data_IF_387370268772
#
_entry.id   IF_387370268772
#
_cell.length_a   1.000
_cell.length_b   1.000
_cell.length_c   1.000
_cell.angle_alpha   90.00
_cell.angle_beta   90.00
_cell.angle_gamma   90.00
#
_symmetry.space_group_name_H-M   'P 1'
#
loop_
_entity.id
_entity.type
_entity.pdbx_description
1 polymer ?
#
# COMPACT_ATOMS: atom_id res chain seq x y z
N UNK A 1 -42.54 7.69 -17.49
CA UNK A 1 -42.37 7.06 -19.40
C UNK A 1 -41.93 5.36 -18.79
N UNK A 2 -42.74 4.73 -18.82
CA UNK A 2 -42.80 3.16 -19.32
C UNK A 2 -41.87 2.81 -20.36
N UNK A 3 -40.39 2.69 -20.38
CA UNK A 3 -40.31 1.42 -21.85
C UNK A 3 -40.56 0.02 -21.65
N UNK A 4 -41.04 -0.07 -22.78
CA UNK A 4 -41.19 -1.69 -22.94
C UNK A 4 -39.86 -2.85 -23.68
N UNK A 5 -39.75 -4.07 -22.73
CA UNK A 5 -38.60 -4.70 -23.30
C UNK A 5 -39.05 -5.30 -24.57
N UNK A 6 -38.59 -5.50 -25.65
CA UNK A 6 -38.56 -6.50 -26.86
C UNK A 6 -38.29 -7.88 -26.74
N UNK A 7 -38.70 -8.57 -26.74
CA UNK A 7 -37.80 -10.34 -26.51
C UNK A 7 -37.84 -10.44 -27.90
N UNK A 8 -36.62 -11.16 -28.45
CA UNK A 8 -36.94 -11.55 -29.57
C UNK A 8 -36.37 -13.02 -29.56
N UNK A 9 -37.34 -13.83 -30.08
CA UNK A 9 -37.09 -15.21 -30.26
C UNK A 9 -36.58 -15.90 -31.05
N UNK A 10 -35.78 -16.10 -31.20
CA UNK A 10 -34.63 -16.71 -32.58
C UNK A 10 -35.24 -18.60 -32.67
N UNK A 11 -36.56 -18.74 -33.70
CA UNK A 11 -36.65 -20.08 -33.92
C UNK A 11 -35.55 -20.63 -34.79
N UNK A 12 -34.55 -21.62 -34.02
CA UNK A 12 -33.74 -22.16 -35.19
C UNK A 12 -34.16 -23.89 -35.43
N UNK A 13 -34.27 -23.75 -36.90
CA UNK A 13 -34.81 -25.15 -37.60
C UNK A 13 -34.06 -26.23 -37.80
N UNK A 14 -33.94 -26.93 -37.40
CA UNK A 14 -33.37 -28.30 -37.32
C UNK A 14 -33.65 -28.82 -38.72
N UNK A 15 -32.58 -28.62 -39.81
CA UNK A 15 -32.73 -30.00 -40.88
C UNK A 15 -31.73 -31.24 -41.03
N UNK A 16 -32.18 -32.17 -40.51
CA UNK A 16 -31.58 -33.78 -40.59
C UNK A 16 -31.60 -33.58 -41.63
N UNK A 17 -30.62 -33.86 -42.07
CA UNK A 17 -29.55 -34.79 -43.02
C UNK A 17 -29.23 -36.19 -42.69
N UNK A 18 -29.91 -37.25 -43.51
CA UNK A 18 -29.17 -38.80 -43.32
C UNK A 18 -27.99 -38.80 -44.34
N UNK A 19 -27.26 -38.53 -43.51
CA UNK A 19 -25.72 -39.04 -44.48
C UNK A 19 -25.07 -40.45 -44.34
N UNK A 20 -25.05 -41.39 -45.05
CA UNK A 20 -24.46 -42.69 -44.87
C UNK A 20 -23.14 -42.72 -44.21
N UNK A 21 -23.04 -44.04 -43.16
CA UNK A 21 -21.64 -44.07 -42.39
C UNK A 21 -20.74 -45.25 -43.59
N UNK A 22 -19.77 -44.25 -43.73
CA UNK A 22 -18.52 -45.00 -44.24
C UNK A 22 -17.60 -45.35 -43.31
N UNK A 23 -17.13 -46.88 -43.16
CA UNK A 23 -16.38 -47.11 -41.84
C UNK A 23 -15.17 -46.69 -42.08
N UNK A 24 -14.54 -45.17 -41.57
CA UNK A 24 -13.48 -45.15 -41.29
C UNK A 24 -12.31 -46.27 -40.48
N UNK A 25 -11.19 -46.51 -41.17
CA UNK A 25 -10.40 -47.37 -39.65
C UNK A 25 -9.56 -46.36 -38.94
N UNK A 26 -9.76 -46.53 -38.16
CA UNK A 26 -9.00 -45.12 -37.28
C UNK A 26 -7.60 -44.89 -37.24
N UNK A 27 -7.31 -43.87 -37.71
CA UNK A 27 -5.99 -43.53 -37.76
C UNK A 27 -5.07 -43.38 -36.53
N UNK A 28 -4.07 -44.10 -36.72
CA UNK A 28 -2.94 -44.21 -35.35
C UNK A 28 -3.20 -43.07 -34.71
N UNK A 29 -3.23 -42.72 -33.40
CA UNK A 29 -3.40 -41.41 -32.85
C UNK A 29 -1.41 -41.13 -32.60
N UNK A 30 -1.43 -40.07 -32.61
CA UNK A 30 0.03 -39.41 -33.08
C UNK A 30 0.20 -39.36 -31.42
N UNK A 31 1.57 -40.13 -31.29
CA UNK A 31 2.38 -39.76 -29.55
C UNK A 31 1.74 -38.64 -29.16
N UNK A 32 1.32 -38.61 -27.80
CA UNK A 32 0.79 -37.39 -27.19
C UNK A 32 2.01 -36.26 -27.15
N UNK A 33 2.53 -35.73 -27.45
CA UNK A 33 3.59 -34.55 -26.82
C UNK A 33 4.05 -34.14 -25.69
N UNK A 34 4.98 -34.53 -25.14
CA UNK A 34 5.06 -34.13 -23.43
C UNK A 34 4.91 -33.25 -23.09
N UNK A 35 3.81 -32.62 -22.67
CA UNK A 35 3.27 -31.68 -21.65
C UNK A 35 4.53 -30.91 -20.85
N UNK A 36 5.26 -29.71 -21.06
CA UNK A 36 6.77 -29.81 -20.85
C UNK A 36 6.09 -29.16 -19.03
N UNK A 37 7.02 -30.19 -18.37
CA UNK A 37 7.10 -30.12 -17.37
C UNK A 37 6.81 -28.83 -16.18
N UNK A 38 5.69 -28.47 -15.74
CA UNK A 38 5.35 -26.66 -15.13
C UNK A 38 6.52 -26.73 -14.03
N UNK A 39 7.35 -25.42 -13.89
CA UNK A 39 8.30 -25.81 -12.66
C UNK A 39 7.38 -25.82 -11.48
N UNK A 40 8.53 -26.60 -10.31
CA UNK A 40 8.28 -27.18 -9.16
C UNK A 40 8.07 -25.92 -8.37
N UNK A 41 7.08 -25.43 -7.96
CA UNK A 41 6.80 -24.55 -6.84
C UNK A 41 8.24 -24.68 -6.03
N UNK A 42 9.04 -23.14 -5.63
CA UNK A 42 9.73 -22.94 -4.96
C UNK A 42 9.41 -23.50 -3.39
N UNK A 43 10.29 -24.51 -2.62
CA UNK A 43 10.14 -24.62 -1.16
C UNK A 43 9.84 -23.59 -0.01
N UNK A 44 9.06 -23.97 1.08
CA UNK A 44 9.28 -22.87 2.19
C UNK A 44 10.55 -22.23 2.45
N UNK A 45 11.23 -23.33 2.11
CA UNK A 45 12.95 -22.91 2.84
C UNK A 45 13.63 -22.18 1.51
N UNK A 46 13.40 -22.07 -0.17
CA UNK A 46 13.35 -21.30 -0.49
C UNK A 46 13.00 -20.06 -0.57
N UNK A 47 11.68 -20.10 -0.27
CA UNK A 47 11.12 -18.60 -0.09
C UNK A 47 11.59 -17.93 0.90
N UNK A 48 11.77 -18.50 2.53
CA UNK A 48 12.49 -18.26 3.33
C UNK A 48 13.87 -17.47 3.28
N UNK A 49 14.91 -18.26 2.25
CA UNK A 49 16.07 -18.06 2.26
C UNK A 49 16.19 -16.94 1.20
N UNK A 50 15.34 -16.71 0.62
CA UNK A 50 15.01 -15.29 -0.23
C UNK A 50 14.04 -14.36 0.62
N UNK A 51 13.92 -14.33 1.33
CA UNK A 51 13.27 -13.18 2.67
C UNK A 51 14.10 -13.09 3.22
N UNK A 52 15.02 -13.80 3.63
CA UNK A 52 16.09 -13.66 4.80
C UNK A 52 17.18 -12.42 3.92
N UNK A 53 17.48 -12.89 2.74
CA UNK A 53 18.68 -12.40 1.71
C UNK A 53 17.82 -10.94 1.55
N UNK A 54 16.92 -10.66 1.25
CA UNK A 54 16.09 -9.77 1.02
C UNK A 54 15.82 -8.38 2.05
N UNK A 55 15.96 -9.84 3.69
CA UNK A 55 15.64 -8.47 4.71
C UNK A 55 16.36 -7.15 4.87
N UNK A 56 15.91 -6.12 4.73
CA UNK A 56 16.52 -4.61 5.56
C UNK A 56 16.04 -5.02 6.65
N UNK A 57 16.20 -4.74 7.88
CA UNK A 57 15.69 -4.21 8.75
C UNK A 57 14.74 -3.16 8.82
N UNK A 58 13.67 -3.50 8.00
CA UNK A 58 12.86 -2.48 7.61
C UNK A 58 12.26 -1.82 9.27
N UNK A 59 12.13 -0.43 9.20
CA UNK A 59 12.47 0.17 10.74
C UNK A 59 13.96 0.40 11.17
N UNK A 60 14.73 -0.36 11.12
CA UNK A 60 16.10 0.23 11.67
C UNK A 60 17.12 1.83 11.11
N UNK A 61 17.35 2.15 12.08
CA UNK A 61 17.66 3.89 11.63
C UNK A 61 18.49 3.85 10.25
N UNK A 62 18.22 4.11 9.45
CA UNK A 62 18.67 4.63 8.54
C UNK A 62 19.78 5.14 8.20
N UNK A 63 20.55 5.61 7.27
CA UNK A 63 21.90 6.25 7.41
C UNK A 63 21.71 7.87 8.10
N UNK A 64 22.49 8.22 8.77
CA UNK A 64 22.51 9.29 10.17
C UNK A 64 22.60 10.47 9.49
N UNK A 65 21.99 10.96 9.40
CA UNK A 65 21.34 12.47 8.88
C UNK A 65 20.64 12.21 7.53
N UNK A 66 20.77 11.26 6.85
CA UNK A 66 19.49 11.02 6.00
C UNK A 66 18.04 11.60 5.93
N UNK A 67 17.32 12.13 5.03
CA UNK A 67 16.58 12.45 4.90
C UNK A 67 15.48 12.64 3.47
N UNK A 68 14.56 12.04 3.48
CA UNK A 68 13.46 11.67 2.63
C UNK A 68 12.56 12.98 2.64
N UNK A 69 12.66 13.87 1.41
CA UNK A 69 11.27 14.64 1.46
C UNK A 69 10.20 14.62 0.42
N UNK A 70 9.02 14.19 0.48
CA UNK A 70 8.03 13.23 -0.69
C UNK A 70 7.44 14.54 -0.57
N UNK A 71 7.21 15.46 -1.91
CA UNK A 71 6.04 16.56 -2.12
C UNK A 71 4.92 15.78 -3.33
N UNK A 72 3.91 16.41 -3.10
CA UNK A 72 2.77 15.93 -3.68
C UNK A 72 2.43 17.20 -4.73
N UNK A 73 2.95 16.62 -6.03
CA UNK A 73 2.99 16.74 -7.29
C UNK A 73 1.68 16.66 -8.54
N UNK A 74 0.78 15.49 -8.26
CA UNK A 74 -0.68 15.68 -8.74
C UNK A 74 -1.46 14.68 -8.29
N UNK A 75 -2.60 15.40 -7.70
CA UNK A 75 -3.90 15.33 -7.60
C UNK A 75 -5.00 14.79 -8.53
N UNK A 76 -5.52 13.63 -8.99
CA UNK A 76 -6.29 13.60 -9.90
C UNK A 76 -7.56 12.69 -9.30
N UNK A 77 -8.08 11.67 -10.36
CA UNK A 77 -8.86 10.96 -10.22
C UNK A 77 -9.09 10.25 -11.43
N UNK A 78 -8.90 8.63 -11.33
CA UNK A 78 -8.84 7.99 -12.90
C UNK A 78 -9.98 6.61 -12.27
N UNK A 79 -10.79 6.61 -13.16
CA UNK A 79 -11.87 5.21 -13.24
C UNK A 79 -12.53 6.06 -11.81
N UNK A 80 -12.84 7.16 -11.22
CA UNK A 80 -13.54 7.27 -10.16
C UNK A 80 -12.83 6.81 -8.67
N UNK A 81 -11.67 6.75 -8.55
CA UNK A 81 -11.17 6.39 -7.53
C UNK A 81 -9.74 7.29 -7.40
N UNK A 82 -9.04 8.22 -6.02
CA UNK A 82 -8.34 8.78 -5.67
C UNK A 82 -6.78 8.49 -6.98
N UNK A 83 -6.46 9.52 -7.68
CA UNK A 83 -4.59 9.32 -7.57
C UNK A 83 -4.05 10.57 -7.34
N UNK A 84 -2.69 9.71 -6.93
CA UNK A 84 -1.97 10.64 -6.40
C UNK A 84 -0.55 10.75 -6.77
N UNK A 85 0.22 11.60 -7.90
CA UNK A 85 1.34 11.17 -7.34
C UNK A 85 2.54 12.32 -6.97
N UNK A 86 3.76 11.73 -6.51
CA UNK A 86 5.16 12.46 -5.73
C UNK A 86 6.26 12.30 -6.32
N UNK A 87 6.73 13.59 -6.31
CA UNK A 87 8.23 13.53 -6.64
C UNK A 87 9.05 13.06 -4.90
N UNK A 88 10.45 12.89 -4.98
CA UNK A 88 10.92 12.10 -3.98
C UNK A 88 12.33 13.09 -3.88
N UNK A 89 12.97 13.87 -3.22
CA UNK A 89 13.92 14.18 -3.03
C UNK A 89 14.73 13.61 -1.80
N UNK A 90 16.04 13.29 -2.34
CA UNK A 90 16.52 12.65 -0.79
C UNK A 90 17.97 13.57 -0.66
N UNK A 91 18.31 13.72 1.02
CA UNK A 91 19.61 14.46 1.43
C UNK A 91 19.81 13.27 2.34
N UNK A 92 21.46 13.97 2.25
CA UNK A 92 22.13 13.32 3.16
C UNK A 92 22.65 11.16 2.95
N UNK A 93 22.42 11.04 1.55
CA UNK A 93 22.94 9.89 1.42
C UNK A 93 24.01 10.22 -0.04
N UNK A 94 24.88 9.40 0.00
CA UNK A 94 25.84 9.21 -1.43
C UNK A 94 25.22 9.78 -2.86
N UNK A 95 25.53 10.18 -3.50
CA UNK A 95 25.36 10.77 -4.91
C UNK A 95 26.30 9.63 -6.31
N UNK A 96 26.79 8.89 -5.67
CA UNK A 96 28.10 8.08 -6.56
C UNK A 96 27.81 6.91 -6.42
N UNK A 97 26.47 6.14 -5.63
CA UNK A 97 25.69 5.06 -6.11
C UNK A 97 24.41 4.83 -6.45
N UNK A 98 24.48 3.67 -6.87
CA UNK A 98 23.19 2.69 -7.43
C UNK A 98 21.99 2.65 -6.21
N UNK A 99 20.69 2.66 -6.46
CA UNK A 99 20.05 2.45 -5.09
C UNK A 99 18.50 2.00 -5.30
N UNK A 100 18.51 1.26 -5.03
CA UNK A 100 17.00 0.22 -5.02
C UNK A 100 16.00 0.93 -4.65
N UNK A 101 14.34 1.21 -4.78
CA UNK A 101 13.50 1.32 -4.59
C UNK A 101 12.90 0.37 -3.78
N UNK A 102 12.61 0.31 -2.76
CA UNK A 102 11.64 -1.03 -2.12
C UNK A 102 10.56 -0.11 -1.29
N UNK A 103 9.02 -0.87 -1.94
CA UNK A 103 8.16 -0.71 -0.91
C UNK A 103 7.47 -1.97 0.33
N UNK A 104 6.95 -1.63 1.05
CA UNK A 104 6.36 -2.66 1.65
C UNK A 104 4.71 -2.08 1.78
N UNK A 105 3.45 -2.35 1.00
CA UNK A 105 2.22 -2.18 1.36
C UNK A 105 1.90 -3.28 2.74
N UNK A 106 0.52 -2.33 3.08
CA UNK A 106 -0.41 -3.23 4.09
C UNK A 106 -0.75 -4.73 4.00
N UNK A 107 -0.40 -4.65 2.79
CA UNK A 107 -1.28 -5.79 1.72
C UNK A 107 -0.40 -7.53 1.53
N UNK A 108 1.25 -7.01 2.06
CA UNK A 108 2.04 -8.13 1.67
C UNK A 108 2.77 -8.39 2.73
N UNK A 109 3.26 -9.32 3.15
CA UNK A 109 4.14 -9.98 4.44
C UNK A 109 5.41 -9.48 4.16
N UNK A 110 6.27 -8.84 3.16
CA UNK A 110 7.68 -8.79 3.51
C UNK A 110 7.90 -7.93 2.01
N UNK A 111 8.73 -6.83 2.25
CA UNK A 111 8.83 -5.84 1.23
C UNK A 111 9.68 -6.45 -0.14
N UNK A 112 8.76 -5.60 -0.54
CA UNK A 112 9.31 -6.22 -2.30
C UNK A 112 10.18 -5.05 -2.97
N UNK A 113 11.01 -5.37 -3.91
CA UNK A 113 11.98 -4.20 -4.65
C UNK A 113 10.64 -3.76 -5.92
N UNK A 114 10.96 -2.58 -6.22
CA UNK A 114 10.00 -1.87 -6.59
C UNK A 114 10.51 -1.42 -7.91
N UNK A 115 12.01 -1.16 -8.02
CA UNK A 115 12.78 -0.41 -9.22
C UNK A 115 14.01 -0.55 -8.53
N UNK A 116 14.72 -0.73 -9.55
CA UNK A 116 16.86 -0.57 -9.28
C UNK A 116 17.24 -0.20 -10.04
N UNK A 117 18.38 0.51 -9.67
CA UNK A 117 19.36 1.64 -10.65
C UNK A 117 19.03 2.95 -10.83
N UNK A 118 18.50 3.07 -9.72
CA UNK A 118 18.10 4.55 -9.61
C UNK A 118 19.45 5.59 -8.81
N UNK A 119 19.39 6.54 -9.13
CA UNK A 119 21.01 7.71 -8.68
C UNK A 119 19.80 8.55 -7.92
N UNK A 120 20.77 9.53 -7.45
CA UNK A 120 20.71 10.90 -6.32
C UNK A 120 21.59 11.87 -7.50
N UNK A 121 21.07 12.63 -7.54
CA UNK A 121 21.07 13.87 -7.93
C UNK A 121 21.74 14.80 -6.88
N UNK A 122 22.64 15.70 -7.45
CA UNK A 122 23.23 16.87 -6.75
C UNK A 122 21.78 17.76 -6.03
N UNK A 123 21.33 17.71 -6.45
CA UNK A 123 20.14 19.07 -6.13
C UNK A 123 19.00 17.60 -5.03
N UNK A 124 19.27 16.40 -4.82
CA UNK A 124 18.61 15.77 -4.03
C UNK A 124 17.34 14.94 -5.08
N UNK A 125 17.15 15.16 -6.30
CA UNK A 125 16.29 14.71 -7.03
C UNK A 125 16.88 13.23 -7.22
N UNK A 126 15.80 11.79 -6.93
CA UNK A 126 16.32 11.03 -7.34
C UNK A 126 15.42 10.52 -8.75
N UNK A 127 16.30 9.69 -9.64
CA UNK A 127 15.93 9.23 -11.01
C UNK A 127 16.45 8.14 -11.71
N UNK A 128 16.37 8.08 -12.19
CA UNK A 128 17.05 7.02 -13.49
C UNK A 128 18.31 7.62 -14.73
N UNK A 129 19.66 6.97 -15.28
CA UNK A 129 20.40 7.55 -15.60
C UNK A 129 19.83 6.77 -17.27
N UNK A 130 20.28 7.90 -17.92
CA UNK A 130 19.71 7.78 -19.32
C UNK A 130 20.30 6.38 -19.82
N UNK A 131 21.40 5.90 -19.47
CA UNK A 131 21.50 4.53 -20.58
C UNK A 131 22.00 3.39 -19.50
N UNK A 132 20.62 3.31 -18.26
CA UNK A 132 20.86 2.61 -17.58
C UNK A 132 20.17 1.17 -18.25
N UNK A 133 20.52 -0.03 -18.05
CA UNK A 133 19.82 -1.27 -18.23
C UNK A 133 19.73 -1.93 -17.18
N UNK A 134 19.39 -1.10 -15.82
CA UNK A 134 18.63 -1.74 -14.67
C UNK A 134 17.10 -1.25 -14.86
N UNK A 135 16.05 -1.89 -14.20
CA UNK A 135 15.15 -1.92 -14.06
C UNK A 135 14.34 -0.61 -14.14
N UNK A 136 14.95 0.37 -13.41
CA UNK A 136 14.44 2.36 -13.89
C UNK A 136 14.77 2.37 -15.77
N UNK A 137 15.62 1.87 -16.11
CA UNK A 137 15.95 2.43 -17.55
C UNK A 137 15.14 1.68 -18.70
N UNK A 138 14.43 0.44 -18.15
CA UNK A 138 13.23 -0.09 -18.74
C UNK A 138 11.92 0.72 -18.36
N UNK A 139 11.94 1.60 -17.54
CA UNK A 139 10.22 1.93 -16.77
C UNK A 139 10.11 3.79 -17.32
N UNK A 140 11.88 4.25 -17.26
CA UNK A 140 11.70 5.70 -16.39
C UNK A 140 12.70 6.41 -17.49
N UNK A 141 13.09 5.66 -18.55
CA UNK A 141 14.72 6.05 -18.95
C UNK A 141 14.93 7.73 -19.16
N UNK A 142 15.69 8.03 -18.36
CA UNK A 142 16.47 9.41 -18.05
C UNK A 142 15.52 10.58 -16.92
N UNK A 143 14.83 9.98 -16.89
CA UNK A 143 13.23 9.96 -15.95
C UNK A 143 13.78 10.48 -14.41
N UNK A 144 12.96 11.33 -13.53
CA UNK A 144 13.02 12.04 -12.46
C UNK A 144 11.82 10.99 -11.76
N UNK A 145 12.26 10.34 -10.40
CA UNK A 145 11.21 9.05 -10.12
C UNK A 145 10.00 10.03 -9.65
N UNK A 146 9.05 9.25 -10.01
CA UNK A 146 7.31 9.43 -9.62
C UNK A 146 6.69 8.71 -8.84
N UNK A 147 6.30 8.65 -7.54
CA UNK A 147 5.29 7.59 -6.77
C UNK A 147 4.42 7.85 -7.15
N UNK A 148 3.31 6.59 -7.94
CA UNK A 148 2.26 7.11 -8.23
C UNK A 148 0.95 6.11 -7.29
N UNK A 149 0.72 6.50 -6.64
CA UNK A 149 -0.90 5.87 -6.06
C UNK A 149 -2.38 6.03 -6.36
N UNK A 150 -2.94 4.77 -6.29
CA UNK A 150 -4.28 4.41 -6.32
C UNK A 150 -4.78 4.16 -4.57
N UNK A 151 -4.64 5.10 -3.98
CA UNK A 151 -4.52 4.74 -2.16
C UNK A 151 -6.07 4.22 -2.01
N UNK A 152 -6.26 3.76 -0.69
CA UNK A 152 -7.26 3.71 0.16
C UNK A 152 -7.34 4.56 1.30
N UNK A 153 -8.86 5.02 1.64
CA UNK A 153 -8.45 5.73 2.89
C UNK A 153 -7.17 5.43 3.92
N UNK A 154 -6.57 6.39 4.56
CA UNK A 154 -5.93 6.31 5.50
C UNK A 154 -4.63 5.09 5.13
N UNK A 155 -4.49 4.81 3.79
CA UNK A 155 -3.49 3.41 3.69
C UNK A 155 -1.97 4.20 3.81
N UNK A 156 -1.27 3.81 4.47
CA UNK A 156 0.27 3.82 4.39
C UNK A 156 0.72 3.00 3.49
N UNK A 157 1.77 3.66 2.65
CA UNK A 157 2.99 3.17 1.65
C UNK A 157 4.16 3.59 2.47
N UNK A 158 4.87 2.53 2.72
CA UNK A 158 6.27 2.29 3.55
C UNK A 158 7.06 1.93 2.43
N UNK A 159 8.43 2.79 2.17
CA UNK A 159 9.34 2.76 1.36
C UNK A 159 10.79 3.02 1.92
N UNK A 160 11.61 2.35 1.36
CA UNK A 160 13.01 2.50 1.70
C UNK A 160 13.87 2.91 0.42
N UNK A 161 14.87 3.80 0.20
CA UNK A 161 15.82 3.51 -0.19
C UNK A 161 17.32 3.31 -0.12
N UNK A 162 17.57 2.11 -0.42
CA UNK A 162 18.88 1.78 -0.22
C UNK A 162 19.79 1.22 -1.14
N UNK A 163 21.34 1.52 -1.10
CA UNK A 163 22.24 1.45 -1.81
C UNK A 163 22.32 0.16 -1.97
N UNK A 164 22.89 -0.24 -3.57
CA UNK A 164 22.94 -1.69 -3.82
C UNK A 164 24.20 -2.57 -3.30
N UNK A 165 24.96 -1.53 -2.61
CA UNK A 165 25.89 -2.55 -1.27
C UNK A 165 25.69 -2.34 0.13
N UNK A 166 24.08 -2.30 0.63
CA UNK A 166 23.40 -2.03 1.32
C UNK A 166 24.43 -1.42 2.85
N UNK A 167 24.90 -0.28 2.52
CA UNK A 167 25.60 0.80 3.59
C UNK A 167 25.08 1.95 3.34
N UNK A 168 24.05 2.37 2.98
CA UNK A 168 23.16 3.70 2.68
C UNK A 168 21.88 3.29 2.65
N UNK A 169 20.87 3.94 3.62
CA UNK A 169 19.22 3.96 3.73
C UNK A 169 18.72 5.16 3.91
N UNK A 170 17.50 5.25 3.45
CA UNK A 170 16.22 5.83 3.92
C UNK A 170 15.52 5.66 4.07
N UNK A 171 14.53 5.40 4.85
CA UNK A 171 13.18 5.03 5.07
C UNK A 171 12.02 6.36 5.19
N UNK A 172 11.07 6.09 4.06
CA UNK A 172 9.83 7.16 4.35
C UNK A 172 8.57 6.36 4.43
N UNK A 173 7.31 7.09 4.69
CA UNK A 173 6.03 6.93 4.40
C UNK A 173 5.17 8.27 4.11
N UNK A 174 4.30 7.34 3.18
CA UNK A 174 3.35 8.11 2.84
C UNK A 174 1.97 7.82 2.72
N UNK A 175 1.32 8.74 3.52
CA UNK A 175 -0.31 8.19 3.38
C UNK A 175 -1.23 9.21 2.49
N UNK A 176 -1.59 8.31 1.13
CA UNK A 176 -2.10 9.60 0.21
C UNK A 176 -3.35 10.61 0.47
N UNK A 177 -4.22 9.64 1.04
CA UNK A 177 -5.30 9.47 1.78
C UNK A 177 -5.90 9.59 2.86
N UNK A 178 -5.26 10.46 3.86
CA UNK A 178 -5.04 10.38 4.91
C UNK A 178 -6.71 10.58 5.68
N UNK A 179 -7.29 10.25 6.86
CA UNK A 179 -8.10 10.11 7.63
C UNK A 179 -7.81 10.89 8.22
N UNK A 180 -8.13 12.66 8.02
CA UNK A 180 -7.77 13.44 9.39
C UNK A 180 -9.05 14.38 9.90
N UNK A 181 -9.45 14.69 10.82
CA UNK A 181 -10.30 15.43 11.68
C UNK A 181 -9.72 16.48 12.62
N UNK A 182 -10.28 17.96 12.45
CA UNK A 182 -9.59 18.80 13.10
C UNK A 182 -10.36 19.12 14.35
N UNK A 183 -10.59 19.72 15.36
CA UNK A 183 -11.28 21.03 16.27
C UNK A 183 -10.22 21.67 17.06
N UNK A 184 -10.41 22.80 16.72
CA UNK A 184 -9.53 24.30 16.73
C UNK A 184 -8.01 24.01 16.50
N UNK A 185 -7.22 24.18 17.66
CA UNK A 185 -6.01 23.67 17.04
C UNK A 185 -5.37 22.13 16.94
N UNK A 186 -6.17 21.61 17.39
CA UNK A 186 -5.78 19.68 17.16
C UNK A 186 -6.15 19.40 16.30
N UNK A 187 -5.61 17.85 15.95
CA UNK A 187 -5.68 16.98 14.82
C UNK A 187 -6.04 15.75 15.47
N UNK A 188 -6.59 14.86 14.89
CA UNK A 188 -6.69 13.49 14.71
C UNK A 188 -6.49 12.55 13.71
N UNK A 189 -5.28 12.05 13.47
CA UNK A 189 -5.17 11.19 11.84
C UNK A 189 -5.35 9.39 12.59
N UNK A 190 -5.80 9.30 11.41
CA UNK A 190 -5.86 7.36 11.63
C UNK A 190 -5.51 7.01 10.25
N UNK A 191 -4.22 5.94 10.77
CA UNK A 191 -3.60 5.32 9.81
C UNK A 191 -3.54 4.01 9.64
N UNK A 192 -4.46 3.60 8.35
CA UNK A 192 -4.41 2.20 8.19
C UNK A 192 -3.45 1.35 8.40
N UNK A 193 -2.92 0.45 9.13
CA UNK A 193 -1.96 -0.28 9.05
C UNK A 193 -1.61 -1.86 8.99
N UNK A 194 -3.39 -2.51 8.79
CA UNK A 194 -3.87 -3.56 8.33
C UNK A 194 -4.77 -3.47 7.17
N UNK A 195 -4.76 -4.47 5.84
CA UNK A 195 -6.08 -4.20 5.02
C UNK A 195 -7.19 -3.93 5.23
N UNK A 196 -8.32 -4.75 6.31
CA UNK A 196 -8.92 -4.11 6.88
C UNK A 196 -9.23 -3.43 7.91
N UNK A 197 -8.47 -2.39 7.99
CA UNK A 197 -8.38 -1.70 9.78
C UNK A 197 -8.44 -2.39 10.91
N UNK A 198 -8.16 -3.63 10.67
CA UNK A 198 -7.98 -4.62 11.97
C UNK A 198 -7.04 -4.09 13.22
N UNK A 199 -5.78 -3.07 12.48
CA UNK A 199 -5.20 -2.31 13.45
C UNK A 199 -4.61 -1.16 12.42
N UNK A 200 -5.01 -0.07 13.52
CA UNK A 200 -4.91 1.40 13.12
C UNK A 200 -3.51 1.96 13.88
N UNK A 201 -3.44 3.23 13.41
CA UNK A 201 -2.18 3.96 13.93
C UNK A 201 -2.89 5.14 14.13
N UNK A 202 -3.72 5.65 15.57
CA UNK A 202 -3.96 6.82 15.96
C UNK A 202 -2.85 7.71 16.21
N UNK A 203 -2.97 8.79 15.70
CA UNK A 203 -1.93 9.80 15.59
C UNK A 203 -3.03 11.50 16.27
N UNK A 204 -2.70 12.11 17.39
CA UNK A 204 -2.83 13.20 17.61
C UNK A 204 -1.58 14.63 17.40
N UNK A 205 -2.45 15.92 16.77
CA UNK A 205 -1.25 16.84 17.04
C UNK A 205 -2.06 18.41 17.46
N UNK A 206 -0.96 18.86 17.77
CA UNK A 206 -1.67 20.56 18.30
C UNK A 206 -2.31 20.16 19.61
N UNK A 207 -2.11 19.31 20.80
CA UNK A 207 -2.07 19.41 21.98
C UNK A 207 -1.35 19.93 22.60
N UNK A 208 -1.69 20.42 24.29
CA UNK A 208 -0.53 20.89 25.02
C UNK A 208 0.29 20.04 25.10
N UNK A 209 1.72 20.30 24.79
CA UNK A 209 2.99 18.81 25.62
C UNK A 209 2.42 18.51 27.18
N UNK A 210 3.07 17.71 27.45
CA UNK A 210 2.88 16.94 28.77
C UNK A 210 1.10 16.76 29.22
N UNK A 211 0.30 17.07 28.42
CA UNK A 211 -0.87 16.85 28.86
C UNK A 211 -1.46 15.64 28.83
N UNK A 212 -2.19 14.88 30.04
CA UNK A 212 -2.72 13.87 29.76
C UNK A 212 -3.97 14.03 29.30
N UNK A 213 -4.01 13.09 27.98
CA UNK A 213 -5.65 12.83 27.26
C UNK A 213 -6.23 11.87 27.83
N UNK A 214 -7.68 11.85 27.66
CA UNK A 214 -8.85 11.20 27.77
C UNK A 214 -8.70 10.38 26.21
N UNK A 215 -8.33 9.32 25.77
CA UNK A 215 -8.81 8.49 24.64
C UNK A 215 -9.85 7.66 24.67
N UNK A 216 -11.24 7.60 24.07
CA UNK A 216 -11.66 7.48 23.98
C UNK A 216 -12.59 6.33 22.83
N UNK A 217 -12.62 5.19 22.55
CA UNK A 217 -12.73 4.09 21.22
C UNK A 217 -14.55 3.41 21.34
N UNK A 218 -15.25 3.52 20.54
CA UNK A 218 -16.16 2.94 20.84
C UNK A 218 -16.42 1.98 19.65
N UNK A 219 -16.81 0.70 19.74
CA UNK A 219 -17.40 -0.03 18.53
C UNK A 219 -18.12 -1.04 18.77
N UNK A 220 -19.38 -1.36 18.31
CA UNK A 220 -20.55 -1.39 19.25
C UNK A 220 -21.42 -0.86 20.41
N UNK A 221 -20.94 -2.12 21.29
CA UNK A 221 -21.10 -1.58 22.63
C UNK A 221 -19.88 -1.74 23.24
N UNK A 222 -18.78 -2.11 22.66
CA UNK A 222 -17.52 -2.13 23.10
C UNK A 222 -16.95 -1.11 23.22
N UNK A 223 -17.15 -0.32 24.60
CA UNK A 223 -16.13 0.80 25.37
C UNK A 223 -14.90 0.65 25.66
N UNK A 224 -13.92 1.54 25.25
CA UNK A 224 -12.60 1.38 26.13
C UNK A 224 -12.08 2.99 26.22
N UNK A 225 -11.57 3.20 27.53
CA UNK A 225 -11.58 4.32 27.87
C UNK A 225 -10.03 4.14 28.52
N UNK A 226 -9.08 5.08 27.42
CA UNK A 226 -6.87 4.98 28.52
C UNK A 226 -6.72 6.41 28.87
N UNK A 227 -6.17 6.71 29.50
CA UNK A 227 -5.13 8.11 29.12
C UNK A 227 -4.17 7.42 28.21
N UNK A 228 -3.59 8.87 27.50
CA UNK A 228 -2.53 9.20 26.55
C UNK A 228 -2.06 10.67 27.07
N UNK A 229 -0.87 10.52 27.32
CA UNK A 229 0.40 11.69 27.33
C UNK A 229 1.12 12.55 26.06
N UNK A 230 0.56 13.58 25.54
CA UNK A 230 0.97 14.30 24.72
C UNK A 230 2.82 14.69 24.99
N UNK A 231 3.12 14.25 24.16
CA UNK A 231 5.03 14.72 23.92
C UNK A 231 5.01 16.09 24.14
N UNK A 232 6.20 16.70 24.22
CA UNK A 232 7.26 17.71 23.95
C UNK A 232 6.82 18.37 22.81
N UNK A 233 6.32 17.84 21.92
CA UNK A 233 5.91 18.42 20.04
C UNK A 233 4.73 18.82 20.45
N UNK A 234 3.81 18.43 21.29
CA UNK A 234 2.18 18.42 21.22
C UNK A 234 1.37 17.37 20.52
N UNK A 235 2.21 16.13 20.64
CA UNK A 235 1.70 14.67 19.53
C UNK A 235 1.53 13.73 20.88
N UNK A 236 0.78 12.77 20.60
CA UNK A 236 0.70 11.59 20.70
C UNK A 236 0.41 10.83 19.76
N UNK A 237 0.78 9.07 20.02
CA UNK A 237 0.97 8.37 18.87
C UNK A 237 0.18 7.05 20.14
N UNK A 238 -1.13 5.83 19.07
CA UNK A 238 -1.75 5.03 19.96
C UNK A 238 -1.70 4.15 18.62
N UNK A 239 -1.89 2.14 19.31
CA UNK A 239 -2.58 1.25 18.34
C UNK A 239 -4.11 1.22 18.75
N UNK A 240 -4.92 1.04 18.13
CA UNK A 240 -6.20 0.75 17.89
C UNK A 240 -6.35 -0.81 17.35
N UNK A 241 -6.85 -2.06 17.63
CA UNK A 241 -7.26 -2.87 17.51
C UNK A 241 -8.86 -2.54 17.52
N UNK A 242 -9.79 -2.38 16.19
CA UNK A 242 -11.02 -1.86 16.53
C UNK A 242 -12.44 -3.37 16.39
N UNK A 243 -11.78 -4.32 16.01
CA UNK A 243 -12.65 -5.46 15.71
C UNK A 243 -13.34 -5.96 17.40
N UNK A 244 -14.50 -6.58 17.23
CA UNK A 244 -15.39 -6.78 18.31
C UNK A 244 -15.30 -8.36 17.99
N UNK A 245 -15.28 -9.39 18.96
CA UNK A 245 -15.60 -10.67 19.04
C UNK A 245 -16.53 -11.15 18.45
N UNK A 246 -16.66 -11.81 17.22
CA UNK A 246 -17.78 -12.39 16.74
C UNK A 246 -18.37 -11.46 15.65
N UNK A 247 -17.81 -10.62 15.35
CA UNK A 247 -18.37 -9.44 13.90
C UNK A 247 -16.87 -9.72 12.86
N UNK A 248 -17.44 -9.32 11.95
CA UNK A 248 -16.85 -9.59 10.70
C UNK A 248 -16.21 -7.95 10.19
N UNK A 249 -17.10 -7.52 10.62
CA UNK A 249 -17.21 -5.50 10.79
C UNK A 249 -17.98 -5.05 10.94
N UNK A 250 -17.77 -3.51 10.89
CA UNK A 250 -18.21 -2.40 11.74
C UNK A 250 -17.61 -1.00 11.47
N UNK A 251 -18.31 -0.04 12.55
CA UNK A 251 -17.49 1.03 12.70
C UNK A 251 -17.13 1.13 13.72
N UNK A 252 -16.21 1.69 14.06
CA UNK A 252 -15.31 2.72 15.57
C UNK A 252 -14.93 3.84 15.44
N UNK A 253 -15.56 4.42 16.48
CA UNK A 253 -15.77 5.76 16.83
C UNK A 253 -14.72 6.11 17.82
N UNK A 254 -13.72 7.04 17.51
CA UNK A 254 -12.72 7.32 18.06
C UNK A 254 -12.61 9.11 19.06
N UNK A 255 -13.08 9.43 19.97
CA UNK A 255 -12.24 10.72 20.25
C UNK A 255 -11.35 10.75 21.10
N UNK A 256 -10.88 11.84 21.10
CA UNK A 256 -9.74 12.49 22.27
C UNK A 256 -9.73 13.51 22.71
N UNK A 257 -9.76 13.86 24.04
CA UNK A 257 -10.35 14.85 25.00
C UNK A 257 -9.30 15.55 25.66
N UNK A 258 -9.07 16.92 25.25
CA UNK A 258 -7.78 17.24 25.96
C UNK A 258 -8.54 18.44 26.49
N UNK A 259 -7.51 19.50 27.14
CA UNK A 259 -8.15 20.69 27.87
C UNK A 259 -8.55 22.11 27.09
N UNK A 260 -7.97 21.67 25.94
CA UNK A 260 -8.96 22.67 24.53
C UNK A 260 -9.65 22.23 23.34
N UNK A 261 -9.44 21.07 23.41
CA UNK A 261 -9.35 20.37 22.12
C UNK A 261 -10.58 18.86 22.11
N UNK A 262 -11.16 18.35 21.47
CA UNK A 262 -11.73 17.43 21.24
C UNK A 262 -12.09 17.01 19.71
N UNK A 263 -11.34 16.37 19.14
CA UNK A 263 -11.38 15.93 18.13
C UNK A 263 -11.86 14.77 17.60
N UNK A 264 -12.91 14.15 17.38
CA UNK A 264 -13.70 12.70 17.07
C UNK A 264 -13.52 12.60 15.52
N UNK A 265 -13.69 11.34 15.47
CA UNK A 265 -13.24 10.64 13.57
C UNK A 265 -13.72 9.22 13.91
N UNK A 266 -14.37 9.16 13.08
CA UNK A 266 -14.94 7.33 13.06
C UNK A 266 -14.59 6.93 11.67
N UNK A 267 -14.47 5.22 11.62
CA UNK A 267 -14.18 5.03 10.51
C UNK A 267 -14.54 3.16 10.69
N UNK A 268 -14.59 2.64 9.25
CA UNK A 268 -15.27 1.74 9.04
C UNK A 268 -14.00 0.60 8.87
N UNK A 269 -13.92 -1.19 9.72
CA UNK A 269 -13.13 -1.77 10.02
C UNK A 269 -13.81 -3.27 9.45
N UNK A 270 -12.94 -4.19 8.67
CA UNK A 270 -13.46 -5.32 8.44
C UNK A 270 -14.26 -5.51 6.62
N UNK A 271 -14.50 -4.37 6.41
CA UNK A 271 -14.89 -4.05 4.96
C UNK A 271 -13.51 -4.44 3.91
N UNK A 272 -14.34 -4.59 2.53
CA UNK A 272 -13.00 -4.75 1.83
C UNK A 272 -13.32 -3.34 0.84
#
# INVERSE_FOLDING_TARGET
MRHPFVFIAIVGVCLAAAGQAAKQQPKPKPPAAATPAQPKPPSDEEIMGKIEKATIEWDSKGTPGAKAEVRLVKKDQVDGKPFMQYRLKVSGLPNNKFYTLMAWPITIVVPATMMDGLVIARDGTVGCPPDSTKSCGQRMKGAELTLSYTPGIGEIFRHALVSEDHKSSVFFSIVPAPMIEHDKACSLEIVRLSPRFQLALIRGKGFTPGEVLSFHTQSYQEVHNSPTTVNSQGEFWATLTPFVQGRTMGTTEVTVKGKSCAPALSFEWGSE
#
